data_IF_008253853512
#
_entry.id   IF_008253853512
#
_cell.length_a   1.000
_cell.length_b   1.000
_cell.length_c   1.000
_cell.angle_alpha   90.00
_cell.angle_beta   90.00
_cell.angle_gamma   90.00
#
_symmetry.space_group_name_H-M   'P 1'
#
loop_
_entity.id
_entity.type
_entity.pdbx_description
1 polymer ?
#
# COMPACT_ATOMS: atom_id res chain seq x y z
N UNK A 1 34.84 75.66 2.62
CA UNK A 1 34.50 74.76 2.88
C UNK A 1 33.77 73.60 3.33
N UNK A 2 32.78 73.87 3.51
CA UNK A 2 32.23 72.99 4.19
C UNK A 2 30.54 72.73 3.85
N UNK A 3 30.75 72.26 2.69
CA UNK A 3 29.10 71.95 2.05
C UNK A 3 29.31 70.82 1.28
N UNK A 4 30.92 69.76 1.35
CA UNK A 4 30.89 68.30 0.73
C UNK A 4 31.10 67.61 1.45
N UNK A 5 30.77 67.51 3.24
CA UNK A 5 30.69 66.35 4.11
C UNK A 5 29.17 66.46 4.25
N UNK A 6 28.32 67.21 3.86
CA UNK A 6 27.16 66.97 4.34
C UNK A 6 26.08 65.54 3.16
N UNK A 7 26.50 66.48 2.13
CA UNK A 7 26.10 65.43 0.59
C UNK A 7 26.38 63.80 0.51
N UNK A 8 27.64 63.22 0.93
CA UNK A 8 28.57 61.94 1.21
C UNK A 8 27.74 61.36 2.33
N UNK A 9 27.26 62.14 3.55
CA UNK A 9 27.07 61.11 4.84
C UNK A 9 25.35 60.84 4.36
N UNK A 10 24.34 61.76 3.39
CA UNK A 10 22.91 61.27 3.32
C UNK A 10 23.08 59.95 2.06
N UNK A 11 24.01 59.96 1.39
CA UNK A 11 24.28 58.76 0.09
C UNK A 11 24.66 57.68 0.75
N UNK A 12 25.55 57.69 1.80
CA UNK A 12 26.20 57.05 2.77
C UNK A 12 25.16 56.12 3.03
N UNK A 13 24.18 56.66 3.96
CA UNK A 13 22.88 56.27 4.77
C UNK A 13 22.09 55.77 3.87
N UNK A 14 21.63 55.70 2.64
CA UNK A 14 20.51 55.70 1.71
C UNK A 14 20.84 54.15 1.19
N UNK A 15 22.09 53.61 1.35
CA UNK A 15 22.51 52.84 0.94
C UNK A 15 22.88 51.55 1.57
N UNK A 16 22.89 52.00 2.74
CA UNK A 16 23.01 51.08 4.40
C UNK A 16 21.68 50.62 4.06
N UNK A 17 20.42 51.31 4.58
CA UNK A 17 19.04 51.07 4.66
C UNK A 17 18.45 50.57 3.27
N UNK A 18 19.15 50.32 2.17
CA UNK A 18 18.81 49.45 1.29
C UNK A 18 19.56 48.08 1.42
N UNK A 19 20.34 48.23 1.51
CA UNK A 19 21.05 47.05 1.96
C UNK A 19 20.40 45.86 3.15
N UNK A 20 19.88 46.97 4.54
CA UNK A 20 19.10 46.27 5.44
C UNK A 20 18.10 45.57 4.80
N UNK A 21 17.27 46.51 4.43
CA UNK A 21 15.92 46.11 4.01
C UNK A 21 15.66 44.95 3.04
N UNK A 22 16.89 44.67 2.03
CA UNK A 22 17.18 43.28 1.07
C UNK A 22 17.75 42.00 1.70
N UNK A 23 18.54 42.23 2.92
CA UNK A 23 18.84 41.44 3.71
C UNK A 23 17.57 40.54 4.61
N UNK A 24 16.81 41.92 5.11
CA UNK A 24 15.74 41.37 6.41
C UNK A 24 14.45 40.62 5.01
N UNK A 25 14.19 40.82 4.02
CA UNK A 25 13.45 40.38 2.74
C UNK A 25 14.13 39.05 2.63
N UNK A 26 15.37 38.56 2.24
CA UNK A 26 16.06 37.24 2.25
C UNK A 26 15.59 36.41 3.59
N UNK A 27 16.41 36.85 4.68
CA UNK A 27 16.03 36.55 5.95
C UNK A 27 14.24 35.59 6.15
N UNK A 28 13.03 36.51 5.97
CA UNK A 28 11.74 36.62 5.46
C UNK A 28 11.48 35.51 4.71
N UNK A 29 12.01 35.17 3.53
CA UNK A 29 12.05 34.19 2.32
C UNK A 29 12.56 32.75 2.55
N UNK A 30 13.80 32.93 3.49
CA UNK A 30 14.51 31.77 4.31
C UNK A 30 13.99 31.15 5.49
N UNK A 31 12.89 31.78 5.86
CA UNK A 31 12.30 31.43 7.11
C UNK A 31 10.84 31.33 6.66
N UNK A 32 10.34 31.53 5.55
CA UNK A 32 8.68 31.02 4.46
C UNK A 32 8.95 29.67 4.05
N UNK A 33 10.19 29.12 3.72
CA UNK A 33 10.67 28.04 2.93
C UNK A 33 10.81 27.05 4.06
N UNK A 34 11.61 27.27 4.95
CA UNK A 34 11.66 26.40 6.07
C UNK A 34 10.51 25.94 6.48
N UNK A 35 9.47 26.54 6.85
CA UNK A 35 8.26 26.79 7.89
C UNK A 35 7.41 25.76 6.85
N UNK A 36 7.54 26.06 5.50
CA UNK A 36 7.03 24.82 4.33
C UNK A 36 6.94 23.44 4.66
N UNK A 37 8.64 23.38 4.25
CA UNK A 37 9.24 21.95 4.60
C UNK A 37 8.89 21.58 5.81
N UNK A 38 9.11 22.27 6.95
CA UNK A 38 8.22 21.69 8.30
C UNK A 38 7.23 20.92 8.33
N UNK A 39 6.26 21.89 7.52
CA UNK A 39 4.64 21.37 7.52
C UNK A 39 4.34 20.38 6.88
N UNK A 40 5.37 19.76 5.48
CA UNK A 40 5.30 18.54 4.51
C UNK A 40 5.52 17.33 5.58
N UNK A 41 6.97 17.97 6.20
CA UNK A 41 7.39 16.81 6.88
C UNK A 41 6.38 16.49 8.22
N UNK A 42 5.66 17.29 8.62
CA UNK A 42 5.20 16.84 9.88
C UNK A 42 3.73 16.23 9.72
N UNK A 43 3.14 16.67 8.20
CA UNK A 43 1.61 15.85 7.73
C UNK A 43 2.46 14.66 7.54
N UNK A 44 3.47 14.38 7.03
CA UNK A 44 3.95 12.42 6.41
C UNK A 44 4.03 12.39 7.67
N UNK A 45 4.71 12.90 9.05
CA UNK A 45 4.92 11.89 9.88
C UNK A 45 3.20 11.85 10.76
N UNK A 46 2.53 12.62 10.91
CA UNK A 46 1.10 12.15 10.88
C UNK A 46 0.24 11.18 10.30
N UNK A 47 0.40 11.47 9.29
CA UNK A 47 -0.53 10.53 8.36
C UNK A 47 0.98 8.81 8.58
N UNK A 48 2.02 8.59 8.73
CA UNK A 48 2.89 7.24 9.38
C UNK A 48 1.89 6.99 10.59
N UNK A 49 1.55 7.69 12.15
CA UNK A 49 1.09 7.75 12.97
C UNK A 49 0.12 7.09 13.17
N UNK A 50 -0.76 7.67 12.33
CA UNK A 50 -2.53 6.77 12.40
C UNK A 50 -2.63 5.86 11.67
N UNK A 51 -2.12 5.26 10.47
CA UNK A 51 -2.19 4.15 10.08
C UNK A 51 -1.64 2.88 10.99
N UNK A 52 -2.67 2.12 11.70
CA UNK A 52 -2.82 0.25 12.04
C UNK A 52 -2.07 0.03 10.99
N UNK A 53 -0.88 -0.98 11.43
CA UNK A 53 -0.64 -1.83 10.28
C UNK A 53 -1.64 -2.44 10.02
N UNK A 54 -1.71 -3.01 8.40
CA UNK A 54 -2.97 -3.90 8.12
C UNK A 54 -2.52 -5.50 8.63
N UNK A 55 -2.94 -5.89 9.32
CA UNK A 55 -2.91 -7.30 9.59
C UNK A 55 -3.71 -8.51 9.43
N UNK A 56 -2.75 -8.55 7.97
CA UNK A 56 -3.44 -9.55 6.59
C UNK A 56 -3.17 -8.60 5.56
N UNK A 57 -1.77 -8.81 5.23
CA UNK A 57 -1.83 -9.24 3.40
C UNK A 57 -0.65 -9.92 3.45
N UNK A 58 -0.36 -10.94 3.28
CA UNK A 58 1.30 -11.40 2.62
C UNK A 58 1.15 -10.76 1.11
N UNK A 59 2.65 -11.06 1.15
CA UNK A 59 3.45 -10.57 -0.25
C UNK A 59 3.17 -11.53 -1.32
N UNK A 60 3.26 -12.83 -0.71
CA UNK A 60 3.10 -14.12 -1.48
C UNK A 60 2.36 -14.54 -2.45
N UNK A 61 0.98 -14.00 -2.00
CA UNK A 61 -0.17 -14.30 -2.57
C UNK A 61 -0.66 -13.67 -3.84
N UNK A 62 0.18 -12.29 -4.24
CA UNK A 62 0.27 -11.64 -5.41
C UNK A 62 1.11 -12.21 -6.70
N UNK A 63 -0.08 -12.78 -7.35
CA UNK A 63 0.74 -13.39 -8.84
C UNK A 63 0.72 -12.15 -9.43
N UNK A 64 2.51 -12.17 -10.23
CA UNK A 64 2.72 -11.19 -11.19
C UNK A 64 2.71 -11.69 -12.40
N UNK A 65 1.72 -10.84 -13.23
CA UNK A 65 1.79 -10.72 -14.85
C UNK A 65 0.66 -11.90 -15.39
N UNK A 66 -0.57 -11.34 -15.54
CA UNK A 66 -1.05 -12.06 -16.93
C UNK A 66 -1.15 -11.48 -18.19
N UNK A 67 0.41 -10.60 -18.13
CA UNK A 67 0.88 -10.40 -19.62
C UNK A 67 1.75 -11.60 -20.05
N UNK A 68 2.06 -12.51 -19.25
CA UNK A 68 2.79 -13.30 -19.71
C UNK A 68 2.43 -14.52 -20.45
N UNK A 69 0.78 -14.89 -20.65
CA UNK A 69 0.41 -16.24 -21.00
C UNK A 69 0.44 -16.44 -22.52
N UNK A 70 0.40 -15.39 -23.14
CA UNK A 70 -0.41 -15.14 -24.64
C UNK A 70 0.51 -14.54 -25.33
N UNK A 71 1.27 -15.74 -25.67
CA UNK A 71 2.33 -16.18 -27.17
C UNK A 71 1.76 -17.63 -27.79
N UNK A 72 0.54 -17.47 -27.94
CA UNK A 72 -0.53 -18.44 -28.36
C UNK A 72 -1.26 -18.58 -29.07
N UNK A 73 -1.60 -18.94 -30.31
CA UNK A 73 -2.00 -18.22 -31.44
C UNK A 73 -4.09 -17.98 -30.53
N UNK A 74 -4.53 -17.36 -31.56
CA UNK A 74 -5.70 -17.23 -31.60
C UNK A 74 -6.54 -18.46 -31.80
N UNK A 75 -7.19 -18.50 -30.60
CA UNK A 75 -9.13 -19.79 -30.02
C UNK A 75 -9.84 -18.66 -30.13
N UNK A 76 -10.85 -19.46 -30.95
CA UNK A 76 -12.49 -18.54 -30.88
C UNK A 76 -12.57 -18.21 -29.21
N UNK A 77 -13.41 -17.47 -29.25
CA UNK A 77 -14.04 -17.19 -27.71
C UNK A 77 -14.86 -18.11 -27.44
N UNK A 78 -15.03 -19.38 -26.28
CA UNK A 78 -16.30 -20.47 -25.98
C UNK A 78 -17.33 -19.53 -26.33
N UNK A 79 -18.36 -20.40 -26.31
CA UNK A 79 -19.52 -19.84 -26.16
C UNK A 79 -20.56 -20.01 -24.38
N UNK A 80 -21.38 -19.42 -24.42
CA UNK A 80 -21.84 -18.81 -23.25
C UNK A 80 -21.92 -20.29 -22.08
N UNK A 81 -21.13 -20.57 -21.52
CA UNK A 81 -21.10 -22.12 -20.70
C UNK A 81 -20.19 -22.78 -20.89
N UNK A 82 -19.28 -22.38 -21.48
CA UNK A 82 -17.60 -23.54 -21.99
C UNK A 82 -16.44 -23.04 -21.57
N UNK A 83 -16.08 -23.18 -20.00
CA UNK A 83 -14.67 -23.84 -19.62
C UNK A 83 -14.01 -24.48 -20.76
N UNK A 84 -13.36 -24.44 -21.08
CA UNK A 84 -12.22 -25.48 -21.92
C UNK A 84 -11.87 -26.88 -20.75
N UNK A 85 -12.72 -27.51 -19.96
CA UNK A 85 -12.78 -28.67 -19.16
C UNK A 85 -13.49 -28.57 -18.94
N UNK A 86 -14.02 -29.88 -19.28
CA UNK A 86 -15.24 -30.77 -18.73
C UNK A 86 -17.08 -29.84 -19.08
N UNK A 87 -17.32 -30.42 -19.74
CA UNK A 87 -19.21 -29.83 -19.66
C UNK A 87 -19.72 -29.50 -17.97
N UNK A 88 -19.66 -28.93 -17.54
CA UNK A 88 -20.16 -29.06 -16.22
C UNK A 88 -21.52 -29.57 -16.48
N UNK A 89 -22.04 -30.99 -15.83
CA UNK A 89 -23.33 -31.27 -15.63
C UNK A 89 -24.57 -30.60 -15.17
N UNK A 90 -25.57 -30.49 -16.47
CA UNK A 90 -26.60 -29.87 -16.31
C UNK A 90 -27.14 -29.82 -15.02
N UNK A 91 -26.79 -29.08 -14.00
CA UNK A 91 -27.58 -29.18 -12.37
C UNK A 91 -28.82 -28.14 -13.07
N UNK A 92 -30.13 -28.40 -12.79
CA UNK A 92 -31.07 -27.88 -12.97
C UNK A 92 -30.87 -26.40 -12.42
N UNK A 93 -30.61 -25.47 -12.71
CA UNK A 93 -30.81 -23.88 -12.12
C UNK A 93 -32.07 -23.82 -11.96
N UNK A 94 -32.08 -23.38 -10.29
CA UNK A 94 -33.69 -23.73 -9.86
C UNK A 94 -34.10 -22.52 -10.39
N UNK A 95 -35.53 -22.81 -11.17
CA UNK A 95 -36.27 -21.59 -12.13
C UNK A 95 -36.68 -20.67 -10.65
N UNK A 96 -35.76 -19.47 -10.94
CA UNK A 96 -35.10 -18.48 -10.01
C UNK A 96 -33.78 -17.99 -10.53
N UNK A 97 -32.73 -18.83 -10.41
CA UNK A 97 -31.64 -18.53 -10.25
C UNK A 97 -31.13 -17.32 -11.53
N UNK A 98 -30.83 -17.56 -12.48
CA UNK A 98 -30.87 -16.34 -13.54
C UNK A 98 -31.60 -15.05 -13.26
N UNK A 99 -32.87 -15.03 -12.85
CA UNK A 99 -33.29 -14.06 -11.46
C UNK A 99 -33.37 -13.54 -10.21
N UNK A 100 -32.23 -14.52 -9.70
CA UNK A 100 -31.22 -14.10 -8.24
C UNK A 100 -31.18 -12.35 -8.25
N UNK A 101 -31.80 -11.75 -8.46
CA UNK A 101 -31.64 -10.29 -7.88
C UNK A 101 -30.48 -9.87 -7.65
N UNK A 102 -29.38 -9.33 -7.80
CA UNK A 102 -28.09 -9.00 -7.73
C UNK A 102 -28.92 -9.08 -5.66
N UNK A 103 -27.74 -9.68 -4.87
CA UNK A 103 -28.16 -10.19 -3.64
C UNK A 103 -28.25 -8.43 -2.95
N UNK A 104 -29.34 -8.35 -2.61
CA UNK A 104 -29.12 -6.63 -2.28
C UNK A 104 -28.28 -5.97 -1.33
N UNK A 105 -27.45 -6.98 -0.55
CA UNK A 105 -26.19 -6.85 -0.06
C UNK A 105 -24.92 -6.11 -0.87
N UNK A 106 -25.25 -6.28 -2.47
CA UNK A 106 -24.01 -5.57 -3.59
C UNK A 106 -24.85 -4.08 -3.69
N UNK A 107 -24.01 -3.07 -2.51
CA UNK A 107 -24.16 -1.56 -3.23
C UNK A 107 -23.04 -0.98 -4.02
N UNK A 108 -23.66 -0.45 -5.46
CA UNK A 108 -22.82 0.18 -6.04
C UNK A 108 -21.75 1.11 -5.32
N UNK A 109 -20.71 1.55 -5.91
CA UNK A 109 -19.77 2.55 -5.07
C UNK A 109 -20.70 3.70 -5.83
N UNK A 110 -20.49 4.88 -4.84
CA UNK A 110 -20.54 6.10 -5.89
C UNK A 110 -19.66 6.59 -6.52
N UNK A 111 -20.23 7.71 -7.88
CA UNK A 111 -19.52 8.11 -8.76
C UNK A 111 -17.53 8.70 -8.06
N UNK A 112 -16.82 8.12 -8.55
CA UNK A 112 -15.61 9.04 -7.87
C UNK A 112 -15.45 10.51 -8.57
N UNK A 113 -14.85 11.35 -7.82
CA UNK A 113 -14.96 12.66 -8.03
C UNK A 113 -13.29 13.00 -7.58
N UNK A 114 -12.96 13.90 -9.03
CA UNK A 114 -11.03 14.67 -8.40
C UNK A 114 -11.53 16.00 -8.69
N UNK A 115 -13.06 16.48 -8.12
CA UNK A 115 -13.52 17.93 -8.29
C UNK A 115 -12.54 18.98 -7.42
N UNK A 116 -11.78 18.57 -6.45
CA UNK A 116 -11.13 19.55 -5.55
C UNK A 116 -9.32 19.33 -5.81
N UNK A 117 -8.74 18.15 -6.86
CA UNK A 117 -7.95 18.08 -7.42
C UNK A 117 -7.59 18.85 -8.25
N UNK A 118 -5.53 19.13 -7.87
CA UNK A 118 -5.18 19.60 -8.60
C UNK A 118 -4.74 19.39 -10.49
N UNK A 119 -4.60 20.05 -11.29
CA UNK A 119 -4.03 19.45 -12.48
C UNK A 119 -3.09 18.44 -12.54
N UNK A 120 -1.93 18.59 -11.66
CA UNK A 120 -0.75 17.53 -10.87
C UNK A 120 -1.15 16.42 -10.87
N UNK A 121 -2.46 16.25 -9.85
CA UNK A 121 -2.62 15.29 -9.11
C UNK A 121 -3.68 14.46 -10.25
N UNK A 122 -4.81 14.86 -10.89
CA UNK A 122 -5.70 14.41 -11.71
C UNK A 122 -4.34 13.83 -12.55
N UNK A 123 -3.36 14.02 -12.84
CA UNK A 123 -2.03 13.55 -14.15
C UNK A 123 -1.83 12.53 -13.46
N UNK A 124 -1.00 12.40 -12.51
CA UNK A 124 -0.86 11.55 -11.17
C UNK A 124 -1.94 10.13 -10.81
N UNK A 125 -2.60 10.83 -10.46
CA UNK A 125 -3.86 9.67 -9.66
C UNK A 125 -4.24 8.81 -11.66
N UNK A 126 -4.09 9.26 -13.14
CA UNK A 126 -4.62 9.13 -14.00
C UNK A 126 -3.38 7.67 -14.24
N UNK A 127 -2.00 8.42 -14.43
CA UNK A 127 -0.92 7.35 -14.51
C UNK A 127 -0.87 5.94 -14.15
N UNK A 128 -1.00 6.54 -12.21
CA UNK A 128 -0.80 5.32 -11.58
C UNK A 128 -1.43 4.27 -11.75
N UNK A 129 -3.52 4.83 -11.58
CA UNK A 129 -4.24 4.23 -12.33
C UNK A 129 -3.96 3.63 -13.44
N UNK A 130 -3.73 4.12 -14.46
CA UNK A 130 -3.35 3.43 -15.93
C UNK A 130 -2.36 2.08 -15.55
N UNK A 131 -1.27 2.35 -14.44
CA UNK A 131 0.01 1.51 -14.45
C UNK A 131 -0.95 0.24 -13.91
N UNK A 132 -1.78 0.14 -12.93
CA UNK A 132 -1.55 -0.57 -11.73
C UNK A 132 -2.93 -1.51 -12.99
N UNK A 133 -4.02 -0.84 -13.72
CA UNK A 133 -4.65 -1.76 -14.88
C UNK A 133 -4.19 -2.79 -15.68
N UNK A 134 -3.42 -2.22 -16.45
CA UNK A 134 -2.08 -2.59 -17.12
C UNK A 134 -1.77 -3.80 -17.11
N UNK A 135 -0.89 -3.23 -15.64
CA UNK A 135 -0.13 -4.78 -14.86
C UNK A 135 -1.33 -6.03 -13.86
N UNK A 136 -2.37 -5.63 -14.21
CA UNK A 136 -3.14 -6.58 -13.79
C UNK A 136 -3.86 -7.05 -14.35
N UNK A 137 -4.44 -6.24 -15.60
CA UNK A 137 -5.37 -6.34 -15.87
C UNK A 137 -5.32 -6.29 -17.55
N UNK A 138 -4.29 -6.17 -18.20
CA UNK A 138 -4.62 -6.00 -19.96
C UNK A 138 -4.68 -6.65 -20.56
N UNK A 139 -4.37 -8.27 -19.89
CA UNK A 139 -5.47 -9.62 -21.26
C UNK A 139 -6.61 -9.56 -20.82
N UNK A 140 -7.19 -9.16 -19.98
CA UNK A 140 -8.29 -9.16 -19.18
C UNK A 140 -9.27 -8.49 -20.22
N UNK A 141 -11.05 -8.89 -20.18
CA UNK A 141 -11.78 -7.92 -20.68
C UNK A 141 -12.27 -6.93 -20.22
N UNK A 142 -12.54 -5.45 -21.22
CA UNK A 142 -13.31 -4.73 -20.59
C UNK A 142 -13.18 -3.94 -19.00
N UNK A 143 -14.39 -5.44 -19.19
CA UNK A 143 -15.36 -5.42 -17.79
C UNK A 143 -14.16 -6.01 -16.20
N UNK A 144 -13.36 -6.83 -16.73
CA UNK A 144 -11.98 -6.73 -15.58
C UNK A 144 -11.25 -5.61 -15.46
N UNK A 145 -11.37 -5.04 -16.54
CA UNK A 145 -10.54 -3.50 -16.20
C UNK A 145 -10.77 -2.62 -15.22
N UNK A 146 -12.61 -2.53 -15.73
CA UNK A 146 -12.89 -1.64 -14.89
C UNK A 146 -13.05 -1.99 -13.54
N UNK A 147 -13.42 -3.80 -13.24
CA UNK A 147 -13.44 -3.87 -12.06
C UNK A 147 -12.24 -3.85 -11.07
N UNK A 148 -10.76 -4.19 -11.64
CA UNK A 148 -9.86 -3.70 -10.71
C UNK A 148 -10.14 -2.13 -10.68
N UNK A 149 -10.06 -1.26 -11.77
CA UNK A 149 -10.41 0.40 -11.42
C UNK A 149 -10.90 0.32 -10.45
N UNK A 150 -12.20 -0.09 -10.52
CA UNK A 150 -13.21 0.34 -9.34
C UNK A 150 -12.46 -0.01 -7.62
N UNK A 151 -12.50 -1.72 -7.60
CA UNK A 151 -11.64 -1.82 -6.53
C UNK A 151 -10.22 -0.64 -6.27
N UNK A 152 -9.55 0.08 -6.68
CA UNK A 152 -8.35 0.40 -6.53
C UNK A 152 -8.76 1.97 -6.08
N UNK A 153 -10.19 1.95 -7.07
CA UNK A 153 -10.98 4.04 -6.57
C UNK A 153 -11.86 3.37 -4.90
N UNK A 154 -12.11 2.23 -4.83
CA UNK A 154 -12.96 1.72 -3.25
C UNK A 154 -11.88 1.38 -2.09
N UNK A 155 -10.75 1.11 -2.58
CA UNK A 155 -9.77 1.49 -1.23
C UNK A 155 -9.54 2.88 -1.36
N UNK A 156 -9.15 3.47 -2.17
CA UNK A 156 -8.79 5.22 -2.35
C UNK A 156 -9.92 5.62 -0.90
N UNK A 157 -10.89 5.47 -0.38
CA UNK A 157 -12.15 5.55 0.02
C UNK A 157 -12.39 5.25 1.28
N UNK A 158 -11.66 3.86 1.36
CA UNK A 158 -11.90 3.22 2.75
C UNK A 158 -10.78 3.76 3.12
N UNK A 159 -11.31 3.60 5.02
CA UNK A 159 -9.89 4.17 5.74
C UNK A 159 -8.99 3.36 6.38
N UNK A 160 -8.42 2.31 5.51
CA UNK A 160 -8.09 1.16 6.09
C UNK A 160 -6.75 1.43 4.77
N UNK A 161 -6.84 2.01 3.88
CA UNK A 161 -5.92 2.26 3.09
C UNK A 161 -5.32 3.64 2.57
N UNK A 162 -4.76 3.92 2.16
CA UNK A 162 -4.50 5.25 1.40
C UNK A 162 -5.22 6.17 1.41
N UNK A 163 -5.27 7.19 0.80
CA UNK A 163 -6.22 8.65 0.92
C UNK A 163 -6.49 8.81 -0.89
N UNK A 164 -4.99 8.44 -1.59
CA UNK A 164 -4.74 9.12 -2.84
C UNK A 164 -4.25 7.33 -3.46
N UNK A 165 -4.74 7.79 -5.12
CA UNK A 165 -4.54 6.54 -5.91
C UNK A 165 -3.24 5.94 -6.11
N UNK A 166 -1.96 7.01 -6.17
CA UNK A 166 -0.71 6.47 -6.27
C UNK A 166 -0.47 5.90 -5.00
N UNK A 167 -0.74 6.39 -3.81
CA UNK A 167 -0.34 5.46 -2.29
C UNK A 167 -0.94 4.38 -2.33
N UNK A 168 -1.82 3.65 -2.76
CA UNK A 168 -2.67 2.33 -3.20
C UNK A 168 -2.30 1.58 -3.72
N UNK A 169 -2.03 2.48 -5.23
CA UNK A 169 -0.80 1.66 -6.15
C UNK A 169 0.42 1.00 -5.71
N UNK A 170 0.83 1.90 -5.03
CA UNK A 170 2.75 1.78 -4.65
C UNK A 170 2.39 1.63 -3.36
N UNK A 171 1.64 1.05 -2.51
CA UNK A 171 1.23 0.85 -0.94
C UNK A 171 2.23 -0.40 -0.82
N UNK A 172 3.40 -0.60 0.06
CA UNK A 172 4.04 -1.34 0.85
C UNK A 172 5.18 -1.29 -0.46
N UNK A 173 5.68 -0.59 -1.08
CA UNK A 173 6.61 -0.71 -2.17
C UNK A 173 7.90 -0.21 -1.58
N UNK A 174 7.92 0.35 -0.41
CA UNK A 174 8.97 1.08 0.70
C UNK A 174 9.57 -0.27 1.96
N UNK A 175 8.67 -1.16 1.97
CA UNK A 175 9.27 -2.07 2.66
C UNK A 175 8.77 -3.49 2.12
N UNK A 176 9.15 -4.67 2.64
CA UNK A 176 9.24 -5.92 1.96
C UNK A 176 8.18 -6.83 1.86
N UNK A 177 6.83 -5.99 1.62
CA UNK A 177 5.68 -6.62 0.88
C UNK A 177 5.17 -5.12 0.20
N UNK A 178 4.71 -5.88 -1.01
CA UNK A 178 4.15 -4.68 -1.96
C UNK A 178 2.73 -5.25 -2.14
N UNK A 179 1.65 -3.90 -2.17
CA UNK A 179 0.15 -4.84 -2.83
C UNK A 179 -0.22 -4.59 -3.98
N UNK A 180 0.58 -4.47 -4.86
CA UNK A 180 0.59 -4.79 -6.17
C UNK A 180 1.71 -5.63 -6.63
N UNK A 181 1.99 -6.80 -7.14
CA UNK A 181 3.63 -7.42 -7.06
C UNK A 181 4.34 -6.57 -8.19
N UNK A 182 3.51 -5.97 -9.30
CA UNK A 182 4.68 -5.36 -10.36
C UNK A 182 5.53 -3.85 -9.68
N UNK A 183 4.95 -3.81 -8.52
CA UNK A 183 6.05 -2.58 -7.93
C UNK A 183 6.91 -3.06 -7.30
N UNK A 184 7.38 -4.11 -6.94
CA UNK A 184 7.97 -4.72 -6.34
C UNK A 184 9.30 -5.79 -6.83
N UNK A 185 8.64 -6.43 -8.38
CA UNK A 185 8.99 -7.48 -9.36
C UNK A 185 9.94 -7.08 -10.47
N UNK A 186 9.98 -6.16 -10.01
CA UNK A 186 10.84 -5.49 -11.47
C UNK A 186 10.08 -4.97 -12.74
N UNK A 187 8.81 -5.56 -12.89
CA UNK A 187 8.03 -4.96 -13.88
C UNK A 187 7.93 -3.63 -14.54
N UNK A 188 8.21 -2.88 -13.84
CA UNK A 188 8.49 -0.97 -14.70
C UNK A 188 9.64 -0.81 -14.96
N UNK A 189 10.32 -1.60 -14.74
CA UNK A 189 12.43 -1.73 -14.97
C UNK A 189 12.15 -1.96 -16.69
N UNK A 190 11.47 -3.19 -16.97
CA UNK A 190 11.35 -4.23 -18.22
C UNK A 190 11.26 -3.66 -19.42
N UNK A 191 10.25 -2.04 -19.31
CA UNK A 191 10.88 -1.51 -20.58
C UNK A 191 9.30 -1.11 -21.38
N UNK A 192 9.36 -0.75 -22.52
CA UNK A 192 7.97 0.08 -22.64
C UNK A 192 6.62 -0.61 -22.64
N UNK A 193 5.91 -0.22 -22.43
CA UNK A 193 4.25 -0.95 -21.99
C UNK A 193 4.19 -0.92 -23.57
N UNK A 194 3.17 -2.26 -24.61
CA UNK A 194 2.61 -2.33 -25.29
C UNK A 194 1.43 -1.30 -25.41
N UNK A 195 1.99 -0.49 -26.59
CA UNK A 195 0.51 0.65 -26.77
C UNK A 195 -0.80 0.71 -26.88
N UNK A 196 -1.23 -0.95 -27.48
CA UNK A 196 -2.69 -1.19 -27.84
C UNK A 196 -3.11 -1.22 -26.35
N UNK A 197 -2.76 -2.13 -25.23
CA UNK A 197 -2.96 -2.39 -24.32
C UNK A 197 -3.02 -1.17 -22.84
N UNK A 198 -1.84 -0.66 -23.29
CA UNK A 198 -2.12 0.53 -22.69
C UNK A 198 -2.93 1.59 -22.95
N UNK A 199 -2.79 2.27 -23.91
CA UNK A 199 -4.47 2.89 -24.52
C UNK A 199 -6.01 2.33 -23.62
N UNK A 200 -6.02 1.09 -23.75
CA UNK A 200 -7.37 0.21 -23.22
C UNK A 200 -7.13 0.81 -21.75
N UNK A 201 -5.86 0.61 -21.10
CA UNK A 201 -5.82 0.83 -19.58
C UNK A 201 -6.12 2.14 -19.11
N UNK A 202 -5.67 2.88 -20.12
CA UNK A 202 -5.71 4.04 -20.31
C UNK A 202 -7.50 5.19 -20.55
N UNK A 203 -8.30 4.26 -21.26
CA UNK A 203 -9.09 4.63 -20.94
C UNK A 203 -10.52 4.28 -19.88
N UNK A 204 -9.83 2.98 -19.67
CA UNK A 204 -10.63 2.62 -18.36
C UNK A 204 -10.36 3.56 -16.97
N UNK A 205 -9.05 4.11 -16.79
CA UNK A 205 -8.50 4.72 -15.54
C UNK A 205 -9.12 5.91 -15.80
N UNK A 206 -9.36 6.70 -17.03
CA UNK A 206 -9.83 8.07 -17.54
C UNK A 206 -11.48 8.00 -17.10
N UNK A 207 -11.66 6.64 -17.48
CA UNK A 207 -13.59 6.85 -17.33
C UNK A 207 -14.02 6.62 -16.01
N UNK A 208 -13.33 5.57 -15.42
CA UNK A 208 -13.44 5.30 -13.60
C UNK A 208 -12.93 6.68 -12.80
N UNK A 209 -11.97 7.15 -13.31
CA UNK A 209 -11.85 8.58 -12.36
C UNK A 209 -12.92 9.94 -12.83
N UNK A 210 -13.30 10.07 -14.13
CA UNK A 210 -14.51 10.58 -14.55
C UNK A 210 -15.89 10.33 -13.81
N UNK A 211 -16.02 9.13 -12.96
CA UNK A 211 -17.21 8.93 -12.16
C UNK A 211 -18.05 7.56 -12.72
N UNK A 212 -17.48 6.79 -13.88
CA UNK A 212 -17.56 5.56 -14.42
C UNK A 212 -18.02 4.47 -13.24
N UNK A 213 -18.96 4.17 -13.04
CA UNK A 213 -18.97 3.02 -11.49
C UNK A 213 -19.20 1.76 -12.05
N UNK A 214 -18.54 0.86 -11.68
CA UNK A 214 -18.88 -0.82 -12.11
C UNK A 214 -19.65 -1.52 -11.08
N UNK A 215 -20.87 -1.15 -11.17
CA UNK A 215 -21.93 -1.66 -10.40
C UNK A 215 -21.52 -3.32 -9.84
N UNK A 216 -21.35 -4.10 -10.71
CA UNK A 216 -21.04 -5.48 -10.59
C UNK A 216 -20.17 -5.86 -9.37
N UNK A 217 -19.22 -5.12 -9.27
CA UNK A 217 -17.98 -5.00 -8.20
C UNK A 217 -18.57 -4.52 -6.33
N UNK A 218 -19.87 -3.94 -6.64
CA UNK A 218 -19.66 -3.19 -5.41
C UNK A 218 -18.48 -2.53 -4.87
N UNK A 219 -18.55 -2.77 -3.41
CA UNK A 219 -17.44 -2.71 -2.37
C UNK A 219 -16.75 -2.55 -1.93
N UNK A 220 -16.65 -3.95 -3.39
CA UNK A 220 -14.82 -4.59 -2.85
C UNK A 220 -13.80 -3.54 -3.18
N UNK A 221 -12.91 -4.42 -1.98
CA UNK A 221 -11.64 -4.12 -1.79
C UNK A 221 -10.82 -5.12 -2.04
N UNK A 222 -10.91 -6.07 -2.05
CA UNK A 222 -10.13 -7.20 -2.63
C UNK A 222 -10.55 -8.51 -4.05
N UNK A 223 -9.34 -8.79 -4.40
CA UNK A 223 -9.33 -9.47 -5.93
C UNK A 223 -8.47 -10.24 -5.62
N UNK A 224 -8.84 -12.08 -6.64
CA UNK A 224 -7.65 -12.61 -6.41
C UNK A 224 -7.94 -13.43 -7.98
N UNK A 225 -6.95 -14.16 -8.72
CA UNK A 225 -7.18 -14.83 -9.93
C UNK A 225 -7.82 -16.02 -9.50
N UNK A 226 -8.15 -17.13 -10.28
CA UNK A 226 -8.98 -18.42 -10.46
C UNK A 226 -7.34 -19.28 -9.81
N UNK A 227 -5.83 -18.43 -10.30
CA UNK A 227 -4.86 -19.53 -10.18
C UNK A 227 -4.36 -19.75 -8.73
N UNK A 228 -4.57 -18.85 -7.91
CA UNK A 228 -4.26 -18.91 -6.62
C UNK A 228 -5.76 -19.22 -5.88
N UNK A 229 -5.56 -19.71 -4.23
CA UNK A 229 -6.82 -19.55 -3.29
C UNK A 229 -6.40 -19.18 -1.84
N UNK A 230 -5.96 -17.29 -1.61
CA UNK A 230 -5.34 -17.20 -0.54
C UNK A 230 -6.44 -17.36 0.66
N UNK A 231 -5.74 -17.63 1.64
CA UNK A 231 -6.53 -18.29 2.87
C UNK A 231 -7.37 -17.24 3.57
N UNK A 232 -7.54 -15.87 3.02
CA UNK A 232 -7.89 -14.77 3.45
C UNK A 232 -9.35 -15.00 2.80
N UNK A 233 -9.63 -15.23 1.71
CA UNK A 233 -11.08 -15.46 0.92
C UNK A 233 -11.91 -15.94 1.62
N UNK A 234 -12.07 -16.75 2.45
CA UNK A 234 -12.75 -17.75 3.24
C UNK A 234 -13.50 -16.46 4.33
N UNK A 235 -12.45 -15.40 4.91
CA UNK A 235 -13.21 -14.33 5.79
C UNK A 235 -13.94 -12.87 5.20
N UNK A 236 -14.36 -13.24 3.50
CA UNK A 236 -14.45 -11.84 2.91
C UNK A 236 -15.71 -12.52 2.29
N UNK A 237 -16.63 -11.85 1.87
CA UNK A 237 -17.86 -12.30 1.06
C UNK A 237 -17.50 -11.83 -0.22
N UNK A 238 -17.24 -12.49 -1.29
CA UNK A 238 -17.44 -12.78 -2.72
C UNK A 238 -18.45 -12.22 -3.35
N UNK A 239 -18.01 -10.78 -3.85
CA UNK A 239 -19.20 -9.66 -4.37
C UNK A 239 -19.35 -10.30 -6.08
N UNK A 240 -18.44 -10.29 -7.04
CA UNK A 240 -18.47 -11.02 -8.29
C UNK A 240 -17.94 -11.97 -8.72
N UNK A 241 -17.78 -12.59 -9.77
CA UNK A 241 -17.07 -13.16 -10.92
C UNK A 241 -16.79 -12.59 -12.09
N UNK A 242 -15.61 -11.96 -12.39
CA UNK A 242 -15.07 -10.66 -13.38
C UNK A 242 -14.06 -11.38 -14.51
N UNK A 243 -13.91 -12.16 -15.65
CA UNK A 243 -12.59 -12.31 -16.22
C UNK A 243 -12.29 -13.28 -15.57
N UNK A 244 -10.93 -13.49 -15.03
CA UNK A 244 -9.91 -14.03 -14.37
C UNK A 244 -10.09 -13.81 -12.70
N UNK A 245 -10.73 -12.97 -12.44
CA UNK A 245 -10.99 -12.35 -11.09
C UNK A 245 -12.02 -12.48 -10.31
N UNK A 246 -12.14 -12.88 -8.85
CA UNK A 246 -12.95 -13.20 -7.83
C UNK A 246 -12.92 -12.00 -6.89
N UNK A 247 -13.89 -11.33 -7.14
CA UNK A 247 -13.72 -9.67 -6.23
C UNK A 247 -14.54 -10.03 -4.83
N UNK A 248 -13.53 -9.48 -3.70
CA UNK A 248 -13.99 -9.46 -2.26
C UNK A 248 -14.54 -8.77 -1.70
N UNK A 249 -15.46 -8.29 -0.53
CA UNK A 249 -15.66 -7.33 0.28
C UNK A 249 -15.56 -7.34 1.94
N UNK A 250 -15.59 -6.77 2.68
CA UNK A 250 -15.03 -7.33 3.98
C UNK A 250 -16.35 -7.72 4.61
N UNK A 251 -16.36 -8.34 5.65
CA UNK A 251 -17.52 -8.92 6.64
C UNK A 251 -18.22 -7.72 7.51
N UNK A 252 -19.76 -7.61 8.24
CA UNK A 252 -20.05 -7.13 8.67
C UNK A 252 -19.70 -5.10 8.44
N UNK A 253 -19.49 -4.49 9.24
CA UNK A 253 -19.40 -3.02 9.14
C UNK A 253 -18.72 -2.19 7.72
N UNK A 254 -17.54 -2.64 8.02
CA UNK A 254 -16.80 -2.99 7.23
C UNK A 254 -16.78 -2.93 5.81
N UNK A 255 -17.53 -3.27 5.03
CA UNK A 255 -18.11 -4.20 4.03
C UNK A 255 -19.34 -3.30 3.39
N UNK A 256 -20.01 -1.91 4.17
CA UNK A 256 -21.34 -1.61 4.32
C UNK A 256 -20.57 0.28 3.88
N UNK A 257 -21.34 0.74 2.99
CA UNK A 257 -21.01 1.96 2.13
C UNK A 257 -20.65 2.80 3.47
N UNK A 258 -21.41 2.69 4.58
CA UNK A 258 -20.85 3.44 5.75
C UNK A 258 -19.25 3.75 5.91
N UNK A 259 -18.94 2.69 6.05
CA UNK A 259 -17.21 2.23 6.14
C UNK A 259 -16.29 3.26 4.98
N UNK A 260 -16.72 3.94 4.00
CA UNK A 260 -16.18 4.56 2.44
C UNK A 260 -16.61 5.98 3.02
N UNK A 261 -15.41 6.23 3.69
CA UNK A 261 -15.71 7.60 4.45
C UNK A 261 -14.96 8.96 3.86
N UNK A 262 -13.61 8.05 3.35
CA UNK A 262 -12.39 8.78 3.38
C UNK A 262 -12.84 9.42 1.79
N UNK A 263 -12.62 11.01 1.80
CA UNK A 263 -12.68 11.34 0.32
C UNK A 263 -11.38 12.20 0.16
N UNK A 264 -11.47 12.08 -1.49
CA UNK A 264 -9.76 12.50 -2.02
C UNK A 264 -9.61 13.78 -2.12
N UNK A 265 -8.49 14.26 -1.59
CA UNK A 265 -8.13 15.51 -1.57
C UNK A 265 -6.80 16.27 -2.42
N UNK A 266 -6.57 15.15 -3.35
CA UNK A 266 -5.08 15.25 -3.91
C UNK A 266 -3.76 14.81 -2.92
N UNK A 267 -3.06 15.74 -3.22
CA UNK A 267 -1.73 14.90 -2.76
C UNK A 267 -1.17 13.72 -3.27
N UNK A 268 -1.35 13.25 -4.49
CA UNK A 268 -0.93 12.46 -5.15
C UNK A 268 0.65 12.22 -4.87
N UNK A 269 1.36 11.28 -4.32
CA UNK A 269 3.05 10.80 -4.57
C UNK A 269 3.61 11.13 -5.87
N UNK A 270 4.55 11.15 -5.76
CA UNK A 270 5.10 10.69 -7.24
C UNK A 270 5.08 9.35 -8.28
N UNK A 271 4.76 9.23 -9.05
CA UNK A 271 3.92 8.02 -9.89
C UNK A 271 5.33 6.88 -9.74
N UNK A 272 5.51 5.76 -9.45
CA UNK A 272 6.12 4.75 -9.07
C UNK A 272 6.18 4.43 -8.11
N UNK A 273 7.44 3.18 -7.17
CA UNK A 273 7.58 2.52 -6.28
C UNK A 273 7.69 3.90 -5.31
N UNK A 274 7.53 3.99 -3.32
CA UNK A 274 7.83 4.79 -2.87
C UNK A 274 8.79 4.59 -2.08
N UNK A 275 9.63 5.92 -1.77
CA UNK A 275 10.67 5.98 -1.32
C UNK A 275 11.05 5.22 -0.05
N UNK A 276 12.25 4.03 -0.42
CA UNK A 276 12.44 3.01 0.62
C UNK A 276 13.48 4.16 1.79
N UNK A 277 12.33 3.97 3.07
CA UNK A 277 12.87 4.77 4.17
C UNK A 277 14.42 3.77 4.36
N UNK A 278 15.50 3.94 3.84
CA UNK A 278 16.72 3.53 4.32
C UNK A 278 17.03 4.59 5.66
N UNK A 279 17.05 3.52 6.74
CA UNK A 279 17.64 4.41 8.41
C UNK A 279 18.40 4.46 7.92
N UNK A 280 19.38 6.21 7.73
CA UNK A 280 20.36 6.94 7.85
C UNK A 280 21.10 5.59 8.73
N UNK A 281 22.22 5.93 8.14
CA UNK A 281 23.33 5.12 9.22
C UNK A 281 23.75 6.00 10.45
N UNK A 282 23.12 6.06 11.47
CA UNK A 282 24.16 6.42 12.30
C UNK A 282 25.29 6.32 12.59
N UNK A 283 25.72 7.04 12.25
CA UNK A 283 27.32 7.59 12.25
C UNK A 283 27.59 7.01 13.69
N UNK A 284 27.98 6.70 14.09
CA UNK A 284 27.95 6.33 15.44
C UNK A 284 29.66 7.25 16.30
N UNK A 285 28.92 7.86 16.68
CA UNK A 285 29.91 9.31 17.08
C UNK A 285 30.65 8.95 17.40
N UNK A 286 32.38 8.98 16.79
CA UNK A 286 33.27 8.46 17.59
C UNK A 286 33.68 8.35 19.25
N UNK A 287 33.47 7.63 19.94
CA UNK A 287 33.57 7.17 21.29
C UNK A 287 34.07 8.48 21.65
N UNK A 288 33.74 9.36 23.05
CA UNK A 288 34.56 10.35 23.72
C UNK A 288 35.42 9.66 23.70
N UNK A 289 36.77 10.20 24.39
CA UNK A 289 37.71 10.09 25.04
C UNK A 289 37.33 9.52 26.51
N UNK A 290 37.61 8.61 27.42
CA UNK A 290 37.73 8.22 28.42
C UNK A 290 37.13 9.08 29.76
N UNK A 291 36.48 9.34 30.18
CA UNK A 291 36.77 10.37 31.16
C UNK A 291 36.85 9.62 32.37
N UNK A 292 37.45 10.55 33.36
CA UNK A 292 38.33 10.33 34.63
C UNK A 292 37.08 9.50 35.45
N UNK A 293 37.56 8.47 37.13
CA UNK A 293 36.97 7.85 36.92
C UNK A 293 36.21 8.29 38.27
N UNK A 294 35.05 8.82 37.99
CA UNK A 294 33.90 9.38 39.45
C UNK A 294 33.90 8.02 40.70
N UNK A 295 34.50 8.63 41.49
CA UNK A 295 33.89 7.78 42.82
C UNK A 295 32.25 7.59 43.11
N UNK A 296 31.81 6.45 42.90
CA UNK A 296 30.75 6.09 43.69
C UNK A 296 30.27 6.20 44.61
N UNK A 297 29.12 7.25 45.60
CA UNK A 297 28.62 7.11 46.14
C UNK A 297 27.49 5.65 46.34
N UNK A 298 27.61 5.08 47.26
CA UNK A 298 26.77 3.98 47.74
C UNK A 298 25.62 3.87 47.91
N UNK A 299 24.62 3.40 46.89
CA UNK A 299 23.05 3.30 47.25
C UNK A 299 23.11 1.08 47.47
N UNK A 300 22.39 1.45 48.50
CA UNK A 300 22.54 0.40 49.25
C UNK A 300 21.45 -0.80 48.53
N UNK A 301 22.38 -1.94 47.98
CA UNK A 301 21.21 -3.26 47.59
C UNK A 301 21.57 -4.34 48.72
N UNK A 302 20.54 -5.24 49.42
CA UNK A 302 20.74 -5.90 50.13
C UNK A 302 21.05 -7.36 49.33
N UNK A 303 22.49 -8.03 49.93
CA UNK A 303 22.87 -9.53 49.61
C UNK A 303 21.93 -10.66 49.47
N UNK A 304 22.32 -10.92 48.04
CA UNK A 304 22.25 -12.39 48.18
C UNK A 304 23.44 -13.06 47.33
N UNK A 305 24.25 -13.84 48.50
CA UNK A 305 25.68 -14.39 47.79
C UNK A 305 24.96 -15.30 46.81
N UNK A 306 25.93 -15.08 45.75
CA UNK A 306 26.26 -16.14 45.05
C UNK A 306 27.83 -16.37 45.35
N UNK A 307 27.78 -17.86 46.01
CA UNK A 307 29.38 -18.67 46.74
C UNK A 307 30.00 -19.03 44.91
N UNK A 308 30.51 -18.11 44.46
CA UNK A 308 31.83 -19.39 43.45
C UNK A 308 32.48 -20.13 44.04
N UNK A 309 32.32 -21.72 43.82
CA UNK A 309 33.55 -22.40 43.70
C UNK A 309 33.87 -23.34 42.73
N UNK A 310 35.08 -23.21 42.33
CA UNK A 310 35.40 -23.85 40.70
C UNK A 310 34.96 -25.52 40.79
N UNK A 311 34.18 -25.98 39.86
CA UNK A 311 34.23 -27.21 39.69
C UNK A 311 34.70 -27.87 38.43
N UNK A 312 35.61 -28.53 39.04
CA UNK A 312 36.26 -29.52 37.75
C UNK A 312 36.31 -30.10 36.23
N UNK A 313 36.48 -30.16 35.73
CA UNK A 313 35.30 -30.89 34.52
C UNK A 313 34.93 -32.71 34.52
N UNK A 314 33.45 -32.67 34.03
CA UNK A 314 33.27 -34.00 34.69
C UNK A 314 32.69 -34.65 33.01
N UNK A 315 32.18 -35.70 32.47
CA UNK A 315 32.44 -35.80 31.27
C UNK A 315 31.00 -36.48 30.52
N UNK A 316 30.51 -36.23 29.56
CA UNK A 316 29.49 -36.60 28.67
C UNK A 316 28.36 -37.15 29.18
N UNK A 317 27.19 -36.52 29.82
CA UNK A 317 25.90 -37.75 29.51
C UNK A 317 24.89 -36.66 29.30
N UNK A 318 24.61 -37.58 28.01
CA UNK A 318 23.17 -37.31 27.16
C UNK A 318 21.89 -37.49 27.82
N UNK A 319 21.27 -36.59 28.33
CA UNK A 319 19.97 -36.62 29.15
C UNK A 319 18.92 -35.64 28.70
N UNK A 320 18.82 -35.57 27.39
CA UNK A 320 17.19 -35.34 26.43
C UNK A 320 16.35 -36.22 27.22
N UNK A 321 15.39 -35.94 27.71
CA UNK A 321 13.84 -36.94 27.21
C UNK A 321 13.80 -37.25 26.10
N UNK A 322 13.48 -38.46 26.08
CA UNK A 322 13.14 -38.99 24.75
C UNK A 322 12.01 -38.55 23.77
N UNK A 323 11.49 -38.45 22.83
CA UNK A 323 10.69 -37.82 21.96
C UNK A 323 9.63 -38.49 22.51
N UNK A 324 8.54 -37.17 22.62
CA UNK A 324 6.84 -37.25 22.50
C UNK A 324 6.78 -38.46 21.88
N UNK A 325 6.86 -39.76 22.89
CA UNK A 325 5.47 -40.85 21.67
C UNK A 325 3.90 -40.35 22.19
N UNK A 326 3.77 -40.19 20.73
CA UNK A 326 2.15 -40.12 20.62
C UNK A 326 1.83 -41.69 21.32
N UNK A 327 0.78 -41.77 21.90
CA UNK A 327 0.52 -43.09 22.50
C UNK A 327 -0.68 -43.57 21.76
N UNK A 328 -0.97 -44.79 21.03
CA UNK A 328 -0.95 -45.48 20.06
C UNK A 328 -2.81 -45.27 20.20
N UNK A 329 -3.40 -45.21 21.50
CA UNK A 329 -4.62 -44.49 21.32
C UNK A 329 -5.28 -43.66 20.92
N UNK A 330 -4.49 -42.54 20.15
CA UNK A 330 -4.60 -41.54 19.79
C UNK A 330 -4.53 -41.49 18.34
N UNK A 331 -3.87 -42.35 17.24
CA UNK A 331 -3.83 -42.38 15.86
C UNK A 331 -5.17 -42.29 15.07
N UNK A 332 -6.26 -42.47 15.49
CA UNK A 332 -7.15 -42.93 14.92
C UNK A 332 -8.75 -41.99 15.69
N UNK A 333 -8.95 -41.01 16.32
CA UNK A 333 -9.91 -40.38 16.93
C UNK A 333 -10.30 -39.46 16.23
N UNK A 334 -9.96 -38.69 15.00
CA UNK A 334 -10.56 -37.72 13.82
C UNK A 334 -11.13 -36.56 14.81
N UNK A 335 -10.74 -35.97 16.13
CA UNK A 335 -11.10 -35.16 17.01
C UNK A 335 -10.17 -34.08 16.68
N UNK A 336 -10.21 -32.54 16.79
CA UNK A 336 -9.77 -31.94 17.10
C UNK A 336 -9.93 -31.36 18.48
N UNK A 337 -8.33 -31.37 19.01
CA UNK A 337 -8.41 -30.68 20.71
C UNK A 337 -9.37 -29.72 20.73
N UNK A 338 -9.53 -29.16 21.63
CA UNK A 338 -10.64 -28.33 22.58
C UNK A 338 -9.18 -27.04 22.48
#
# INVERSE_FOLDING_TARGET
>A
MRVWTILGWLQTRRLSKLGLVGLCALMLAGVSAHAALRAIVDQQAKASRNAAPPTGYEAEDHFPGSAYFYTADEAPVPARGATGTIALPDLPLPPGAATLAPDGSIHPAAPFSLAYASATDRGRALQCLTTAIYYEAATEPDAGQRAVAQVILNRVRHPAFPATVCGVVFQGSDHAGCQFSFACDGSLQRGTPGKAAWLRALNVAAAALGGHVMAQVGMATHYHTYAVTPAWNRSLVMTAAIGAHFFHRWQGWWGTPAAFRQSYVGGEPVPGPLARITPTPVIAAAPPPPAAPKTASAAIQPAYAQASLPVAPRPAADTLPGDSQILDRWKDSGKPLR
#
